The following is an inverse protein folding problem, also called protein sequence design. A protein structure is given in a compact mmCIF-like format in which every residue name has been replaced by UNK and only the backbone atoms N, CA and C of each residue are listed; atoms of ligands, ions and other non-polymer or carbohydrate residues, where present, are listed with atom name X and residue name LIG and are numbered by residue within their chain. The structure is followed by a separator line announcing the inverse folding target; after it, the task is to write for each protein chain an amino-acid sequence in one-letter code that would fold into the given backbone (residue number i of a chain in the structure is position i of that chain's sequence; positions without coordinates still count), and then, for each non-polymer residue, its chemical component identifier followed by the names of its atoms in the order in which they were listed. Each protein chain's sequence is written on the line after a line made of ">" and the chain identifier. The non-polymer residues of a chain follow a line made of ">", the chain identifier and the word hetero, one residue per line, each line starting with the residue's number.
data_IF_695666496670
#
_entry.id   IF_695666496670
#
_cell.length_a   1.000
_cell.length_b   1.000
_cell.length_c   1.000
_cell.angle_alpha   90.00
_cell.angle_beta   90.00
_cell.angle_gamma   90.00
#
_symmetry.space_group_name_H-M   'P 1'
#
loop_
_entity.id
_entity.type
_entity.pdbx_description
1 polymer ?
#
# COMPACT_ATOMS: atom_id res chain seq x y z
N UNK A 1 -0.28 -13.34 -36.69
CA UNK A 1 -0.16 -14.00 -35.56
C UNK A 1 0.20 -12.56 -34.53
N UNK A 2 -0.18 -12.31 -33.84
CA UNK A 2 -0.01 -11.18 -32.79
C UNK A 2 0.76 -12.01 -31.33
N UNK A 3 2.14 -11.99 -31.47
CA UNK A 3 3.22 -12.57 -30.76
C UNK A 3 2.15 -11.89 -29.29
N UNK A 4 2.05 -12.76 -28.21
CA UNK A 4 1.85 -12.76 -27.09
C UNK A 4 3.10 -12.31 -26.39
N UNK A 5 3.33 -11.00 -26.10
CA UNK A 5 4.60 -10.76 -25.57
C UNK A 5 4.47 -10.79 -23.96
N UNK A 6 5.84 -11.98 -23.88
CA UNK A 6 5.85 -12.11 -22.52
C UNK A 6 5.91 -11.26 -21.22
N UNK A 7 4.57 -11.93 -20.69
CA UNK A 7 4.85 -11.07 -19.66
C UNK A 7 6.01 -11.98 -18.38
N UNK A 8 6.89 -11.89 -18.02
CA UNK A 8 8.12 -11.88 -17.75
C UNK A 8 6.90 -12.87 -16.27
N UNK A 9 7.68 -13.82 -15.93
CA UNK A 9 7.31 -14.63 -14.91
C UNK A 9 6.89 -13.72 -13.50
N UNK A 10 6.02 -13.71 -12.91
CA UNK A 10 6.87 -13.74 -11.78
C UNK A 10 7.28 -13.95 -10.95
N UNK A 11 8.43 -12.63 -10.22
CA UNK A 11 9.42 -12.70 -9.34
C UNK A 11 8.69 -13.24 -7.71
N UNK A 12 8.98 -14.21 -7.50
CA UNK A 12 8.75 -14.79 -5.65
C UNK A 12 10.28 -14.40 -5.11
N UNK A 13 10.29 -13.70 -4.15
CA UNK A 13 10.92 -13.28 -2.91
C UNK A 13 10.76 -13.90 -2.31
N UNK A 14 11.66 -15.14 -1.47
CA UNK A 14 11.71 -15.54 -0.06
C UNK A 14 12.22 -14.45 1.31
N UNK A 15 11.04 -14.92 1.97
CA UNK A 15 11.14 -13.85 3.40
C UNK A 15 11.69 -14.79 4.68
N UNK A 16 12.49 -14.82 4.70
CA UNK A 16 13.42 -15.31 5.69
C UNK A 16 13.45 -14.46 6.73
N UNK A 17 13.87 -14.39 8.02
CA UNK A 17 14.35 -13.24 8.97
C UNK A 17 15.53 -12.63 8.74
N UNK A 18 16.52 -13.24 8.18
CA UNK A 18 18.04 -13.14 7.93
C UNK A 18 17.77 -11.95 6.80
N UNK A 19 16.80 -12.51 5.54
CA UNK A 19 16.60 -11.54 4.35
C UNK A 19 15.72 -10.68 4.39
N UNK A 20 14.80 -10.13 5.39
CA UNK A 20 13.91 -9.10 5.32
C UNK A 20 14.64 -7.76 4.71
N UNK A 21 15.39 -7.31 5.33
CA UNK A 21 16.33 -6.08 4.72
C UNK A 21 16.63 -6.18 3.45
N UNK A 22 17.05 -6.93 2.87
CA UNK A 22 17.26 -7.74 1.46
C UNK A 22 15.92 -7.38 0.63
N UNK A 23 15.01 -7.99 0.82
CA UNK A 23 14.08 -8.52 0.45
C UNK A 23 13.20 -7.17 0.14
N UNK A 24 13.01 -6.62 1.25
CA UNK A 24 12.55 -5.09 1.70
C UNK A 24 12.74 -3.69 0.52
N UNK A 25 14.21 -3.76 0.49
CA UNK A 25 14.82 -2.90 -0.30
C UNK A 25 15.02 -3.61 -1.99
N UNK A 26 14.59 -4.63 -2.37
CA UNK A 26 14.19 -5.18 -3.62
C UNK A 26 13.02 -4.42 -3.59
N UNK A 27 11.92 -5.09 -2.72
CA UNK A 27 10.44 -4.89 -3.28
C UNK A 27 10.43 -2.84 -3.33
N UNK A 28 11.02 -1.97 -2.30
CA UNK A 28 11.04 -0.87 -2.84
C UNK A 28 11.34 -0.44 -4.09
N UNK A 29 12.38 -1.25 -4.39
CA UNK A 29 12.61 -0.71 -5.60
C UNK A 29 11.50 -0.85 -7.01
N UNK A 30 11.23 -1.82 -6.88
CA UNK A 30 10.67 -2.24 -7.96
C UNK A 30 8.61 -1.51 -7.74
N UNK A 31 8.67 -1.10 -6.48
CA UNK A 31 7.14 -0.35 -6.28
C UNK A 31 7.95 1.17 -6.53
N UNK A 32 8.71 1.65 -6.51
CA UNK A 32 9.77 2.87 -7.28
C UNK A 32 9.56 2.71 -8.83
N UNK A 33 9.99 1.54 -9.32
CA UNK A 33 9.80 1.19 -10.96
C UNK A 33 8.72 1.38 -10.96
N UNK A 34 7.34 1.62 -10.48
CA UNK A 34 6.09 1.85 -11.14
C UNK A 34 5.02 0.48 -10.64
N UNK A 35 5.76 -0.57 -10.78
CA UNK A 35 5.72 -1.97 -10.58
C UNK A 35 4.33 -2.09 -9.43
N UNK A 36 3.29 -3.25 -9.63
CA UNK A 36 2.56 -3.99 -8.12
C UNK A 36 2.95 -4.70 -7.38
N UNK A 37 2.93 -5.25 -6.15
CA UNK A 37 4.02 -6.88 -5.51
C UNK A 37 2.34 -6.89 -4.96
N UNK A 38 2.84 -8.33 -4.64
CA UNK A 38 1.91 -8.92 -3.82
C UNK A 38 2.50 -9.35 -2.26
N UNK A 39 2.36 -8.70 -1.33
CA UNK A 39 3.03 -8.75 -0.05
C UNK A 39 2.18 -9.16 1.27
N UNK A 40 3.00 -9.85 2.24
CA UNK A 40 1.98 -10.55 3.43
C UNK A 40 2.12 -9.00 3.99
N UNK A 41 1.09 -9.12 5.04
CA UNK A 41 0.47 -8.37 6.38
C UNK A 41 -0.21 -8.58 7.20
N UNK A 42 -0.65 -8.30 8.28
CA UNK A 42 -0.52 -8.62 9.25
C UNK A 42 -1.92 -9.25 9.49
N UNK A 43 -2.83 -9.64 8.41
CA UNK A 43 -3.91 -10.11 7.88
C UNK A 43 -4.28 -11.30 6.75
N UNK A 44 -4.23 -10.29 5.74
CA UNK A 44 -4.29 -11.39 4.22
C UNK A 44 -3.11 -10.97 3.19
N UNK A 45 -2.68 -11.42 2.29
CA UNK A 45 -1.84 -11.24 1.52
C UNK A 45 -2.25 -9.76 0.48
N UNK A 46 -2.10 -8.68 0.56
CA UNK A 46 -2.11 -7.19 -0.59
C UNK A 46 -1.92 -7.07 -1.81
N UNK A 47 -2.14 -6.90 -2.59
CA UNK A 47 -1.50 -6.15 -3.61
C UNK A 47 -1.22 -4.56 -3.45
N UNK A 48 -0.03 -4.24 -3.45
CA UNK A 48 0.65 -2.66 -2.83
C UNK A 48 1.00 -2.29 -4.65
N UNK A 49 1.50 -0.77 -4.65
CA UNK A 49 1.55 -0.05 -5.16
C UNK A 49 2.12 1.26 -4.38
N UNK A 50 2.53 1.98 -4.74
CA UNK A 50 3.19 3.76 -4.97
C UNK A 50 2.01 4.14 -4.95
N UNK A 51 1.20 4.75 -3.65
CA UNK A 51 -0.16 5.18 -3.37
C UNK A 51 -0.38 6.83 -4.54
N UNK A 52 1.28 7.62 -4.59
CA UNK A 52 0.88 8.75 -5.70
C UNK A 52 1.59 8.20 -6.72
N UNK A 53 1.54 7.54 -7.43
CA UNK A 53 1.98 6.53 -8.56
C UNK A 53 1.13 5.96 -9.68
N UNK A 54 0.38 6.89 -9.90
CA UNK A 54 -0.67 7.34 -11.08
C UNK A 54 -0.82 5.69 -12.03
N UNK A 55 0.29 5.47 -12.57
CA UNK A 55 0.06 4.72 -13.72
C UNK A 55 0.10 3.16 -12.63
N UNK A 56 0.64 3.21 -11.21
CA UNK A 56 0.99 1.95 -10.19
C UNK A 56 -0.88 1.53 -10.15
N UNK A 57 -1.26 2.88 -9.51
CA UNK A 57 -2.60 3.04 -8.91
C UNK A 57 -3.81 2.05 -10.36
N UNK A 58 -3.37 2.60 -10.87
CA UNK A 58 -4.24 2.27 -12.49
C UNK A 58 -3.91 1.00 -12.60
N UNK A 59 -2.69 0.14 -12.58
CA UNK A 59 -2.56 -1.81 -12.62
C UNK A 59 -3.17 -1.87 -11.58
N UNK A 60 -3.34 -2.04 -10.69
CA UNK A 60 -3.93 -2.30 -9.16
C UNK A 60 -6.02 -2.55 -9.57
N UNK A 61 -6.53 -1.58 -10.45
CA UNK A 61 -7.34 -1.19 -11.09
C UNK A 61 -7.69 -1.96 -12.09
N UNK A 62 -6.40 -2.50 -12.71
CA UNK A 62 -6.92 -3.60 -13.64
C UNK A 62 -6.89 -4.79 -13.27
N UNK A 63 -6.20 -5.46 -12.55
CA UNK A 63 -5.98 -6.58 -11.81
C UNK A 63 -7.21 -6.77 -10.91
N UNK A 64 -7.71 -6.06 -10.63
CA UNK A 64 -8.93 -6.14 -9.89
C UNK A 64 -9.90 -5.80 -10.35
N UNK A 65 -10.48 -6.16 -12.12
CA UNK A 65 -11.33 -6.18 -12.79
C UNK A 65 -12.01 -4.97 -13.05
N UNK A 66 -11.27 -3.60 -12.36
CA UNK A 66 -12.56 -2.18 -12.56
C UNK A 66 -13.57 -2.14 -11.43
N UNK A 67 -13.24 -3.05 -10.71
CA UNK A 67 -14.52 -2.82 -9.43
C UNK A 67 -14.33 -1.95 -8.56
N UNK A 68 -14.22 -0.39 -8.77
CA UNK A 68 -14.27 0.86 -8.20
C UNK A 68 -14.82 1.32 -7.06
N UNK A 69 -15.66 -0.29 -6.56
CA UNK A 69 -17.14 0.06 -5.52
C UNK A 69 -16.37 -0.53 -4.65
N UNK A 70 -15.30 -0.86 -4.04
CA UNK A 70 -14.35 -0.86 -2.82
C UNK A 70 -13.08 0.14 -2.77
N UNK A 71 -13.11 1.28 -2.23
CA UNK A 71 -11.75 2.08 -1.87
C UNK A 71 -10.94 1.25 -1.35
N UNK A 72 -9.72 1.30 -1.85
CA UNK A 72 -8.60 0.79 -1.87
C UNK A 72 -7.88 1.87 -0.56
N UNK A 73 -7.56 1.25 0.15
CA UNK A 73 -6.51 1.55 1.48
C UNK A 73 -5.10 2.12 1.31
N UNK A 74 -4.84 3.18 1.94
CA UNK A 74 -3.14 3.30 1.93
C UNK A 74 -2.59 2.51 3.26
N UNK A 75 -1.56 2.26 3.11
CA UNK A 75 -0.29 2.09 4.26
C UNK A 75 0.84 3.02 4.48
N UNK A 76 0.87 2.96 5.86
CA UNK A 76 1.81 4.35 6.29
C UNK A 76 3.09 3.18 7.46
N UNK A 77 4.79 3.40 7.20
CA UNK A 77 5.40 3.10 8.22
C UNK A 77 5.03 3.45 9.66
N UNK A 78 4.77 4.79 9.86
CA UNK A 78 4.68 5.29 11.18
C UNK A 78 3.47 6.04 12.20
N UNK A 79 3.00 6.45 13.00
CA UNK A 79 1.61 7.29 13.16
C UNK A 79 2.12 8.71 12.67
N UNK A 80 3.12 9.33 12.59
CA UNK A 80 3.24 10.62 12.51
C UNK A 80 3.08 10.94 10.86
N UNK A 81 3.19 9.78 9.85
CA UNK A 81 2.68 9.77 8.29
C UNK A 81 0.97 9.99 8.25
N UNK A 82 0.66 9.54 9.85
CA UNK A 82 -1.09 9.55 9.05
C UNK A 82 -1.46 10.79 8.81
N UNK A 83 -1.28 11.97 9.28
CA UNK A 83 -1.88 13.43 9.60
C UNK A 83 -0.87 13.93 7.78
N UNK A 84 -0.28 13.82 7.31
CA UNK A 84 0.13 13.90 6.26
C UNK A 84 -0.94 13.15 5.03
N UNK A 85 -1.54 12.07 4.89
CA UNK A 85 -2.33 11.77 4.03
C UNK A 85 -3.85 12.16 4.36
N UNK A 86 -4.48 12.23 5.98
CA UNK A 86 -5.55 12.07 6.44
C UNK A 86 -5.40 13.01 7.62
N UNK A 87 -6.92 14.01 7.47
CA UNK A 87 -7.37 14.97 8.24
C UNK A 87 -7.66 14.52 9.81
N UNK A 88 -6.64 14.00 10.65
CA UNK A 88 -6.76 13.40 11.37
C UNK A 88 -7.49 14.16 12.68
N UNK A 89 -8.83 13.38 12.96
CA UNK A 89 -9.80 13.54 14.60
C UNK A 89 -9.51 13.17 15.38
N UNK A 90 -8.76 12.28 15.75
CA UNK A 90 -8.55 11.88 17.23
C UNK A 90 -7.26 11.98 17.67
N UNK A 91 -6.80 11.49 18.99
CA UNK A 91 -5.85 11.91 19.63
C UNK A 91 -4.69 10.79 19.14
N UNK A 92 -3.41 11.42 19.51
CA UNK A 92 -2.18 10.26 19.53
C UNK A 92 -2.03 9.18 20.03
N UNK A 93 -2.99 9.31 21.55
CA UNK A 93 -2.63 8.43 22.07
C UNK A 93 -3.86 7.18 21.35
N UNK A 94 -4.75 7.62 20.88
CA UNK A 94 -5.88 6.69 20.49
C UNK A 94 -4.94 6.07 18.85
N UNK A 95 -4.29 7.32 18.70
CA UNK A 95 -3.46 6.39 17.66
C UNK A 95 -3.20 4.98 17.46
N UNK A 96 -1.87 5.80 18.77
CA UNK A 96 -1.19 4.44 19.65
C UNK A 96 -1.41 3.57 19.82
N UNK A 97 -2.86 3.13 20.09
CA UNK A 97 -2.95 1.98 20.52
C UNK A 97 -3.82 1.46 19.70
N UNK A 98 -4.04 1.87 18.37
CA UNK A 98 -4.67 1.68 17.31
C UNK A 98 -4.14 0.71 15.88
N UNK A 99 -3.14 1.55 15.92
CA UNK A 99 -1.83 1.46 15.44
C UNK A 99 -0.60 0.78 15.65
N UNK A 100 0.62 0.06 15.49
CA UNK A 100 -0.11 -0.73 14.41
C UNK A 100 -1.02 -1.55 14.67
N UNK A 101 -2.01 -2.31 13.85
CA UNK A 101 -2.51 -3.23 14.01
C UNK A 101 -3.44 -3.61 12.94
N UNK A 102 -4.64 -4.70 12.40
CA UNK A 102 -5.62 -5.05 11.72
C UNK A 102 -6.45 -4.67 11.77
N UNK A 103 -6.89 -2.68 11.72
CA UNK A 103 -7.27 -1.90 12.29
C UNK A 103 -6.80 -1.02 10.61
N UNK A 104 -8.13 -0.34 9.74
CA UNK A 104 -8.40 0.56 9.04
C UNK A 104 -8.71 1.77 9.53
N UNK A 105 -8.52 2.97 9.56
CA UNK A 105 -8.99 4.05 10.10
C UNK A 105 -8.71 4.88 8.71
N UNK A 106 -9.99 5.40 8.97
CA UNK A 106 -11.13 6.59 7.80
C UNK A 106 -11.06 7.37 8.19
N UNK A 107 -10.59 8.82 7.66
CA UNK A 107 -10.22 10.42 7.65
C UNK A 107 -10.92 10.76 6.47
N UNK A 108 -11.11 12.29 6.60
CA UNK A 108 -11.09 13.16 5.39
C UNK A 108 -9.95 13.02 5.02
N UNK A 109 -10.00 12.71 3.11
CA UNK A 109 -8.79 13.04 2.88
C UNK A 109 -7.33 13.92 2.61
N UNK A 110 -6.67 13.38 2.51
CA UNK A 110 -5.91 15.25 2.72
C UNK A 110 -5.67 15.45 1.55
N UNK A 111 -5.28 16.93 1.20
CA UNK A 111 -4.94 17.58 0.00
C UNK A 111 -3.82 16.80 -1.39
N UNK A 112 -2.54 16.11 -0.08
CA UNK A 112 -1.35 15.96 -0.92
C UNK A 112 -1.35 14.34 -1.68
N UNK A 113 -2.35 13.50 -1.36
CA UNK A 113 -3.00 12.27 -1.52
C UNK A 113 -3.28 12.44 -3.25
N UNK A 114 -2.93 11.40 -4.18
CA UNK A 114 -2.93 11.52 -4.98
C UNK A 114 -4.67 11.18 -5.92
N UNK A 115 -5.57 12.12 -6.52
CA UNK A 115 -7.09 12.63 -6.50
C UNK A 115 -7.44 11.01 -7.53
N UNK A 116 -6.52 10.38 -8.14
CA UNK A 116 -6.65 9.05 -9.43
C UNK A 116 -7.09 8.01 -8.35
N UNK A 117 -6.77 7.91 -6.78
CA UNK A 117 -6.69 6.84 -6.02
C UNK A 117 -8.06 7.34 -4.73
N UNK A 118 -9.04 6.55 -5.25
CA UNK A 118 -10.64 6.28 -5.31
C UNK A 118 -10.90 7.91 -5.49
N UNK A 119 -10.95 8.28 -6.79
CA UNK A 119 -11.37 9.86 -7.17
C UNK A 119 -12.77 10.39 -6.58
N UNK A 120 -13.54 9.27 -6.49
CA UNK A 120 -15.20 9.68 -5.95
C UNK A 120 -15.48 9.54 -4.10
N UNK A 121 -14.10 9.40 -3.57
CA UNK A 121 -14.45 9.17 -2.47
C UNK A 121 -13.70 10.32 -1.16
N UNK A 122 -14.13 11.27 -0.65
CA UNK A 122 -13.87 12.00 0.34
C UNK A 122 -13.36 11.59 1.49
N UNK A 123 -13.24 10.27 1.92
CA UNK A 123 -12.52 9.74 3.09
C UNK A 123 -11.04 8.81 2.19
N UNK A 124 -10.18 8.76 2.80
CA UNK A 124 -9.00 7.80 2.70
C UNK A 124 -8.91 6.42 3.78
N UNK A 125 -8.70 5.06 3.95
CA UNK A 125 -8.63 5.01 4.70
C UNK A 125 -7.28 4.09 4.93
N UNK A 126 -6.53 4.45 6.58
CA UNK A 126 -5.11 4.29 6.40
C UNK A 126 -4.55 3.00 7.56
N UNK A 127 -3.66 2.23 7.03
CA UNK A 127 -3.13 1.21 7.97
C UNK A 127 -2.27 1.50 8.14
N UNK A 128 -1.72 0.81 9.74
CA UNK A 128 -0.23 0.62 9.38
C UNK A 128 -0.05 -0.96 10.03
N UNK A 129 0.25 -1.73 8.97
CA UNK A 129 -0.16 -3.48 8.80
C UNK A 129 1.23 -3.60 10.15
N UNK A 130 0.87 -4.66 11.32
CA UNK A 130 2.17 -4.53 12.14
C UNK A 130 2.75 -5.98 11.37
N UNK A 131 3.21 -5.64 10.65
CA UNK A 131 4.38 -6.77 10.15
C UNK A 131 5.60 -6.45 9.69
N UNK A 132 6.57 -6.29 10.01
CA UNK A 132 7.55 -6.05 9.81
C UNK A 132 8.20 -5.84 8.71
N UNK A 133 8.04 -6.31 7.32
CA UNK A 133 8.42 -6.62 6.05
C UNK A 133 7.72 -5.40 5.44
N UNK A 134 6.20 -5.21 5.48
CA UNK A 134 5.13 -4.21 4.60
C UNK A 134 5.64 -3.12 5.63
N UNK A 135 5.92 -3.07 6.71
CA UNK A 135 6.26 -1.24 7.44
C UNK A 135 7.94 -1.07 6.93
N UNK A 136 8.70 -2.13 6.67
CA UNK A 136 10.14 -1.88 6.29
C UNK A 136 9.68 -1.27 5.14
N UNK A 137 9.09 -2.17 4.19
CA UNK A 137 9.27 -1.52 2.70
C UNK A 137 8.14 -0.19 2.01
N UNK A 138 7.45 0.17 3.46
CA UNK A 138 6.93 1.84 3.73
C UNK A 138 7.56 2.53 4.00
N UNK A 139 8.34 2.39 4.96
CA UNK A 139 9.78 3.27 5.49
C UNK A 139 11.12 3.37 4.16
N UNK A 140 11.04 2.51 3.49
CA UNK A 140 11.83 2.36 1.95
C UNK A 140 11.81 3.53 1.12
N UNK A 141 10.22 3.69 0.78
CA UNK A 141 9.28 4.30 -0.28
C UNK A 141 9.63 5.50 -0.14
N UNK A 142 9.49 5.55 1.42
CA UNK A 142 8.98 6.97 1.90
C UNK A 142 7.93 7.84 1.25
N UNK A 143 7.02 7.04 0.83
CA UNK A 143 5.62 7.41 0.06
C UNK A 143 4.55 6.12 0.79
N UNK A 144 3.35 6.69 1.05
CA UNK A 144 2.27 5.83 1.08
C UNK A 144 1.95 4.66 -0.22
N UNK A 145 1.57 3.45 0.68
CA UNK A 145 1.27 2.36 -0.06
C UNK A 145 -0.01 2.43 -0.10
N UNK A 146 -1.09 2.26 -1.90
CA UNK A 146 -2.06 1.55 -2.24
C UNK A 146 -1.91 0.42 -1.74
N UNK A 147 -2.89 -0.12 -1.13
CA UNK A 147 -3.01 -1.94 -0.40
C UNK A 147 -4.57 -2.28 -0.68
N UNK A 148 -4.76 -2.99 -1.35
CA UNK A 148 -6.02 -3.88 -1.20
C UNK A 148 -5.47 -5.16 -1.34
N UNK A 149 -6.73 -6.01 -0.83
CA UNK A 149 -6.58 -7.69 -0.71
C UNK A 149 -6.18 -8.33 -2.47
N UNK A 150 -5.62 -9.49 -2.06
CA UNK A 150 -5.00 -9.78 -3.51
C UNK A 150 -5.60 -10.94 -4.03
N UNK A 151 -7.10 -11.58 -3.14
CA UNK A 151 -8.22 -11.86 -3.37
C UNK A 151 -8.84 -11.45 -4.85
#
# INVERSE_FOLDING_TARGET
>A
MTSMNGLAAPKILNLTPSQLQQQAKITADILRAGEVVATPTDTIYGLAALANATKAVRKIYDIKGRNQSKPISICVANIKEVGLWGKVTITEELLEHLLPGPVTLCFKRGEKLNPELNPDSPIVGIRIPDHPFVREVCRLTQSPLALTSAN
#
